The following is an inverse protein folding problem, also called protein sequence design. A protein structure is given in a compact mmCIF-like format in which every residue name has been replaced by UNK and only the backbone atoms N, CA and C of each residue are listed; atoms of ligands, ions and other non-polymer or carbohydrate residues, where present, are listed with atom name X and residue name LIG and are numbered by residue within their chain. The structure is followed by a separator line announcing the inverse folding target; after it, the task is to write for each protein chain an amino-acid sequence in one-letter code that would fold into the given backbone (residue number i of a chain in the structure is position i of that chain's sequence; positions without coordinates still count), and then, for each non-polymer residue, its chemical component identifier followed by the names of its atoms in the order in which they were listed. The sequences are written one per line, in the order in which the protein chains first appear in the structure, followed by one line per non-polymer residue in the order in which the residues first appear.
data_IF_263602459891
#
_entry.id   IF_263602459891
#
_cell.length_a   1.000
_cell.length_b   1.000
_cell.length_c   1.000
_cell.angle_alpha   90.00
_cell.angle_beta   90.00
_cell.angle_gamma   90.00
#
_symmetry.space_group_name_H-M   'P 1'
#
loop_
_entity.id
_entity.type
_entity.pdbx_description
1 polymer ?
#
# COMPACT_ATOMS: atom_id res chain seq x y z
N UNK A 1 -12.42 -7.14 -9.03
CA UNK A 1 -12.15 -6.63 -7.31
C UNK A 1 -13.05 -5.07 -6.33
N UNK A 2 -13.67 -4.50 -7.61
CA UNK A 2 -13.93 -3.15 -6.73
C UNK A 2 -15.10 -3.62 -5.67
N UNK A 3 -15.74 -4.14 -5.96
CA UNK A 3 -16.65 -4.63 -4.85
C UNK A 3 -16.23 -5.47 -3.60
N UNK A 4 -14.91 -5.89 -3.76
CA UNK A 4 -14.01 -6.12 -2.51
C UNK A 4 -13.87 -5.17 -1.41
N UNK A 5 -14.35 -4.20 -1.51
CA UNK A 5 -14.03 -2.87 -0.85
C UNK A 5 -15.30 -2.67 0.33
N UNK A 6 -14.96 -2.63 1.42
CA UNK A 6 -15.93 -2.61 2.71
C UNK A 6 -16.72 -0.72 2.17
N UNK A 7 -17.59 -0.55 2.46
CA UNK A 7 -18.30 0.44 2.45
C UNK A 7 -18.35 1.29 3.46
N UNK A 8 -17.71 1.11 4.86
CA UNK A 8 -17.05 1.95 5.75
C UNK A 8 -16.25 1.98 6.34
N UNK A 9 -15.06 3.05 6.50
CA UNK A 9 -13.65 2.30 7.08
C UNK A 9 -13.77 3.30 8.67
N UNK A 10 -12.77 2.83 9.88
CA UNK A 10 -12.68 3.10 11.05
C UNK A 10 -12.03 4.91 10.24
N UNK A 11 -12.01 6.03 10.83
CA UNK A 11 -11.67 7.34 11.10
C UNK A 11 -9.82 7.12 11.37
N UNK A 12 -9.35 6.46 11.71
CA UNK A 12 -8.02 6.01 11.98
C UNK A 12 -7.28 5.30 10.77
N UNK A 13 -8.06 4.49 10.29
CA UNK A 13 -7.07 4.29 9.07
C UNK A 13 -7.28 5.62 7.29
N UNK A 14 -8.41 5.77 7.68
CA UNK A 14 -8.66 7.04 6.72
C UNK A 14 -7.69 7.87 6.93
N UNK A 15 -7.57 8.79 8.20
CA UNK A 15 -6.27 9.34 9.05
C UNK A 15 -4.69 8.90 8.67
N UNK A 16 -4.46 7.67 8.70
CA UNK A 16 -3.18 6.76 8.10
C UNK A 16 -3.29 7.05 6.81
N UNK A 17 -4.10 6.69 6.08
CA UNK A 17 -4.43 6.15 4.66
C UNK A 17 -3.79 7.74 3.86
N UNK A 18 -4.54 8.65 4.44
CA UNK A 18 -4.46 10.00 4.17
C UNK A 18 -2.98 10.99 4.30
N UNK A 19 -2.29 10.34 5.92
CA UNK A 19 -0.96 10.47 6.01
C UNK A 19 -0.21 9.77 4.89
N UNK A 20 -0.17 8.58 4.65
CA UNK A 20 0.71 8.04 3.88
C UNK A 20 0.66 8.74 1.94
N UNK A 21 -0.23 9.38 1.77
CA UNK A 21 -0.37 9.70 0.87
C UNK A 21 0.05 10.69 0.92
N UNK A 22 -0.55 11.87 1.40
CA UNK A 22 0.69 13.43 1.68
C UNK A 22 2.39 12.90 1.82
N UNK A 23 2.91 11.74 2.52
CA UNK A 23 4.36 10.94 2.55
C UNK A 23 4.81 10.62 1.45
N UNK A 24 3.57 9.98 0.21
CA UNK A 24 4.59 9.39 -0.68
C UNK A 24 4.40 10.88 -2.06
N UNK A 25 3.74 12.10 -1.58
CA UNK A 25 3.87 13.42 -2.67
C UNK A 25 5.35 13.88 -2.15
N UNK A 26 5.48 14.01 -0.81
CA UNK A 26 6.54 14.47 0.01
C UNK A 26 7.95 13.99 -0.70
N UNK A 27 8.17 12.80 -0.36
CA UNK A 27 9.58 11.84 -1.03
C UNK A 27 9.37 11.91 -2.24
N UNK A 28 8.22 11.82 -3.33
CA UNK A 28 8.90 12.53 -4.38
C UNK A 28 9.78 13.42 -5.20
N UNK A 29 9.04 14.71 -3.96
CA UNK A 29 9.46 15.89 -3.99
C UNK A 29 10.88 16.01 -3.49
N UNK A 30 11.37 15.14 -2.08
CA UNK A 30 12.17 14.70 -1.77
C UNK A 30 13.05 13.98 -2.32
N UNK A 31 13.10 13.59 -3.03
CA UNK A 31 13.85 12.24 -3.92
C UNK A 31 14.36 11.44 -3.03
N UNK A 32 13.22 10.77 -1.76
CA UNK A 32 13.55 9.78 -0.93
C UNK A 32 12.71 8.56 -1.60
N UNK A 33 13.55 7.50 -2.09
CA UNK A 33 12.96 6.60 -2.20
C UNK A 33 12.43 5.73 -1.48
N UNK A 34 13.42 5.46 -0.77
CA UNK A 34 13.08 4.68 0.59
C UNK A 34 11.60 5.03 1.48
N UNK A 35 11.32 6.40 1.60
CA UNK A 35 10.05 6.63 1.98
C UNK A 35 9.14 6.52 1.56
N UNK A 36 9.56 7.03 -0.43
CA UNK A 36 7.97 6.58 -0.82
C UNK A 36 7.64 5.13 -1.11
N UNK A 37 8.93 4.04 -1.14
CA UNK A 37 8.42 2.73 -0.78
C UNK A 37 7.52 2.44 0.38
N UNK A 38 7.94 2.95 1.53
CA UNK A 38 7.57 2.63 2.55
C UNK A 38 6.28 2.77 3.11
N UNK A 39 5.86 4.48 2.35
CA UNK A 39 4.20 4.67 1.94
C UNK A 39 3.77 4.35 1.19
N UNK A 40 3.80 3.93 0.10
CA UNK A 40 3.27 2.94 -0.67
C UNK A 40 2.86 2.01 -0.25
N UNK A 41 3.68 0.88 0.58
CA UNK A 41 2.95 -0.34 1.04
C UNK A 41 2.48 -0.41 2.45
N UNK A 42 2.21 0.96 2.90
CA UNK A 42 1.37 0.67 4.17
C UNK A 42 -0.02 1.19 3.74
N UNK A 43 -0.73 0.97 2.70
CA UNK A 43 -1.79 1.03 2.66
C UNK A 43 -2.96 -0.24 4.03
N UNK A 44 -3.71 0.30 4.87
CA UNK A 44 -4.91 -0.29 5.59
C UNK A 44 -5.76 -0.81 5.39
N UNK A 45 -6.59 -0.19 4.01
CA UNK A 45 -8.25 -0.36 3.27
C UNK A 45 -7.99 -0.76 2.44
N UNK A 46 -7.18 -0.94 0.97
CA UNK A 46 -7.72 -1.46 -0.23
C UNK A 46 -6.76 -2.59 -0.19
N UNK A 47 -6.00 -2.83 0.28
CA UNK A 47 -4.56 -3.68 0.11
C UNK A 47 -5.07 -4.82 0.46
N UNK A 48 -5.35 -4.66 1.38
CA UNK A 48 -6.10 -5.72 2.86
C UNK A 48 -6.82 -6.13 2.32
N UNK A 49 -8.11 -5.45 1.78
CA UNK A 49 -9.51 -6.14 1.18
C UNK A 49 -9.02 -6.94 0.04
N UNK A 50 -7.88 -6.50 -0.95
CA UNK A 50 -7.72 -7.35 -1.88
C UNK A 50 -6.86 -8.51 -1.89
N UNK A 51 -6.14 -8.38 -1.31
CA UNK A 51 -4.65 -9.41 -1.65
C UNK A 51 -5.12 -10.81 -0.97
N UNK A 52 -6.33 -11.10 -0.34
CA UNK A 52 -6.96 -12.28 -0.88
C UNK A 52 -7.56 -12.97 -1.73
N UNK A 53 -7.61 -11.78 -2.94
CA UNK A 53 -8.18 -12.16 -4.39
C UNK A 53 -6.64 -12.41 -4.94
N UNK A 54 -5.79 -11.99 -4.66
CA UNK A 54 -4.50 -12.27 -5.81
C UNK A 54 -3.75 -13.24 -5.14
N UNK A 55 -3.36 -14.92 -5.70
CA UNK A 55 -2.93 -15.79 -5.40
C UNK A 55 -1.26 -15.32 -5.02
N UNK A 56 -1.02 -15.48 -4.17
CA UNK A 56 0.50 -15.63 -3.89
C UNK A 56 0.89 -13.93 -2.84
N UNK A 57 -0.10 -13.06 -3.22
CA UNK A 57 0.61 -11.49 -2.98
C UNK A 57 1.31 -11.27 -1.93
N UNK A 58 1.06 -12.18 -0.81
CA UNK A 58 1.73 -12.24 0.55
C UNK A 58 3.18 -12.02 0.29
N UNK A 59 3.05 -13.34 -0.33
CA UNK A 59 4.59 -14.48 -0.63
C UNK A 59 5.43 -13.30 -1.57
N UNK A 60 4.68 -13.08 -2.51
CA UNK A 60 5.57 -11.78 -3.73
C UNK A 60 5.79 -10.35 -2.52
N UNK A 61 5.06 -9.91 -2.17
CA UNK A 61 4.99 -9.05 -1.43
C UNK A 61 6.43 -9.00 -0.01
N UNK A 62 6.41 -10.37 0.69
CA UNK A 62 7.26 -10.35 1.47
C UNK A 62 8.99 -10.42 0.04
N UNK A 63 8.70 -11.44 -0.74
CA UNK A 63 9.99 -11.80 -1.24
C UNK A 63 10.65 -9.97 -2.36
N UNK A 64 9.71 -9.24 -2.76
CA UNK A 64 10.15 -8.43 -3.10
C UNK A 64 10.97 -7.16 -1.74
N UNK A 65 10.93 -7.29 -0.39
CA UNK A 65 11.36 -6.58 0.41
C UNK A 65 12.18 -7.26 0.92
N UNK A 66 12.22 -8.77 0.82
CA UNK A 66 13.54 -9.04 0.98
C UNK A 66 14.79 -9.15 -0.08
N UNK A 67 14.11 -9.00 -1.32
CA UNK A 67 15.12 -8.92 -2.65
C UNK A 67 15.59 -7.45 -2.48
N UNK A 68 15.20 -6.44 -1.54
CA UNK A 68 15.67 -4.89 -1.59
C UNK A 68 14.74 -4.00 -2.40
N UNK A 69 13.30 -4.74 -2.46
CA UNK A 69 12.33 -3.32 -3.24
C UNK A 69 12.22 -2.37 -2.26
N UNK A 70 12.13 -0.96 -2.27
CA UNK A 70 11.83 0.06 -0.80
C UNK A 70 10.27 -0.23 -0.97
N UNK A 71 9.56 -0.60 -1.40
CA UNK A 71 8.16 -1.31 -1.37
C UNK A 71 7.41 -1.94 -2.07
N UNK A 72 6.15 -2.54 -2.15
CA UNK A 72 5.61 -3.42 -2.76
C UNK A 72 4.23 -3.29 -2.83
N UNK A 73 3.10 -3.09 -3.81
CA UNK A 73 1.83 -3.07 -3.77
C UNK A 73 0.81 -3.51 -4.36
N UNK A 74 -0.44 -3.67 -4.60
CA UNK A 74 -1.29 -3.73 -5.82
C UNK A 74 -1.36 -2.98 -6.62
N UNK A 75 -0.93 -3.39 -8.06
CA UNK A 75 -1.11 -2.09 -8.96
C UNK A 75 -3.15 -2.19 -9.09
N UNK A 76 -3.51 -1.07 -9.21
CA UNK A 76 -4.78 -0.22 -9.65
C UNK A 76 -5.77 -1.52 -8.66
N UNK A 77 -6.63 -2.34 -9.22
CA UNK A 77 -7.77 -3.05 -8.83
C UNK A 77 -6.98 -4.85 -8.99
N UNK A 78 -5.99 -4.64 -8.74
CA UNK A 78 -5.36 -6.31 -8.83
C UNK A 78 -4.48 -6.32 -10.27
#
# INVERSE_FOLDING_TARGET
MRAALPTEIPMVHHVWNSSQAATLVAAVLEGDAVRLGKALSADRVVEPARAPLIPGMEAVKKEALEAGAFGCTISEAG
#
